data_IF_283426408954
#
_entry.id   IF_283426408954
#
_cell.length_a   1.000
_cell.length_b   1.000
_cell.length_c   1.000
_cell.angle_alpha   90.00
_cell.angle_beta   90.00
_cell.angle_gamma   90.00
#
_symmetry.space_group_name_H-M   'P 1'
#
loop_
_entity.id
_entity.type
_entity.pdbx_description
1 polymer ?
#
# COMPACT_ATOMS: atom_id res chain seq x y z
N UNK A 1 -49.09 -27.73 14.72
CA UNK A 1 -47.58 -28.04 15.77
C UNK A 1 -46.75 -26.67 15.47
N UNK A 2 -46.32 -26.51 16.92
CA UNK A 2 -44.87 -25.52 17.19
C UNK A 2 -44.81 -25.13 18.09
N UNK A 3 -44.13 -26.26 19.00
CA UNK A 3 -43.48 -26.37 20.18
C UNK A 3 -42.46 -25.35 21.11
N UNK A 4 -43.06 -24.55 21.45
CA UNK A 4 -42.02 -23.49 22.34
C UNK A 4 -41.41 -24.07 22.99
N UNK A 5 -39.84 -23.83 22.67
CA UNK A 5 -38.54 -24.93 23.98
C UNK A 5 -38.19 -23.46 24.65
N UNK A 6 -38.67 -24.10 25.89
CA UNK A 6 -38.23 -23.25 27.11
C UNK A 6 -36.90 -23.73 27.62
N UNK A 7 -36.15 -22.24 27.06
CA UNK A 7 -34.73 -22.16 27.35
C UNK A 7 -34.89 -22.56 29.05
N UNK A 8 -33.73 -23.08 29.54
CA UNK A 8 -32.88 -23.41 31.00
C UNK A 8 -32.34 -21.94 31.19
N UNK A 9 -32.96 -21.51 32.44
CA UNK A 9 -32.26 -20.50 33.20
C UNK A 9 -31.20 -21.07 34.29
N UNK A 10 -29.70 -21.02 33.30
CA UNK A 10 -28.17 -20.84 34.19
C UNK A 10 -28.70 -20.24 35.39
N UNK A 11 -28.66 -21.01 36.39
CA UNK A 11 -28.46 -20.30 37.60
C UNK A 11 -27.17 -20.20 37.97
N UNK A 12 -26.16 -18.60 37.94
CA UNK A 12 -24.72 -18.68 38.28
C UNK A 12 -24.66 -17.93 39.80
N UNK A 13 -24.03 -19.36 40.43
CA UNK A 13 -24.01 -18.93 42.29
C UNK A 13 -23.10 -17.44 42.34
N UNK A 14 -24.00 -16.28 42.56
CA UNK A 14 -23.30 -15.19 43.16
C UNK A 14 -21.65 -15.58 44.31
N UNK A 15 -21.65 -16.24 44.85
CA UNK A 15 -20.71 -16.68 45.90
C UNK A 15 -19.43 -17.02 44.70
N UNK A 16 -19.33 -17.73 43.46
CA UNK A 16 -18.23 -17.99 43.00
C UNK A 16 -17.49 -16.92 42.30
N UNK A 17 -18.79 -15.63 42.24
CA UNK A 17 -18.04 -14.33 41.70
C UNK A 17 -17.45 -13.48 42.10
N UNK A 18 -17.39 -13.50 43.21
CA UNK A 18 -17.24 -13.03 44.84
C UNK A 18 -16.05 -13.53 45.12
N UNK A 19 -15.57 -14.49 44.81
CA UNK A 19 -14.19 -14.96 44.98
C UNK A 19 -13.12 -14.85 44.09
N UNK A 20 -13.95 -14.61 42.76
CA UNK A 20 -12.72 -14.60 41.88
C UNK A 20 -12.35 -13.16 41.97
N UNK A 21 -13.31 -12.29 42.00
CA UNK A 21 -13.17 -11.35 42.11
C UNK A 21 -12.25 -10.38 43.42
N UNK A 22 -11.63 -11.27 44.54
CA UNK A 22 -10.89 -10.96 45.77
C UNK A 22 -9.55 -11.19 44.84
N UNK A 23 -9.72 -12.36 44.25
CA UNK A 23 -8.01 -12.86 43.44
C UNK A 23 -7.50 -11.81 43.19
N UNK A 24 -8.11 -11.16 42.18
CA UNK A 24 -7.77 -10.10 40.69
C UNK A 24 -7.51 -9.24 41.35
N UNK A 25 -7.99 -8.66 42.81
CA UNK A 25 -7.43 -7.31 43.23
C UNK A 25 -6.26 -7.26 43.71
N UNK A 26 -5.36 -8.60 44.01
CA UNK A 26 -3.89 -8.55 44.62
C UNK A 26 -2.94 -8.71 43.89
N UNK A 27 -3.02 -8.29 42.36
CA UNK A 27 -1.64 -7.57 41.63
C UNK A 27 -1.82 -6.15 41.62
N UNK A 28 -0.11 -6.35 42.28
CA UNK A 28 0.61 -5.15 42.31
C UNK A 28 0.66 -3.97 41.86
N UNK A 29 -0.27 -3.36 42.93
CA UNK A 29 0.13 -1.61 42.54
C UNK A 29 0.93 -0.75 41.79
N UNK A 30 0.39 -0.71 40.59
CA UNK A 30 1.14 -0.23 39.54
C UNK A 30 1.10 1.04 39.66
N UNK A 31 2.34 1.61 40.02
CA UNK A 31 2.13 3.40 39.90
C UNK A 31 1.42 3.72 39.33
N UNK A 32 0.17 4.83 39.52
CA UNK A 32 -0.96 5.55 39.00
C UNK A 32 0.02 6.17 38.01
N UNK A 33 -0.10 6.50 36.59
CA UNK A 33 0.06 7.44 35.51
C UNK A 33 -0.66 8.74 35.84
N UNK A 34 0.00 9.22 35.82
CA UNK A 34 -0.23 10.85 36.30
C UNK A 34 -1.03 11.05 35.19
N UNK A 35 -2.53 11.64 35.35
CA UNK A 35 -3.41 11.77 34.64
C UNK A 35 -2.72 13.14 33.77
N UNK A 36 -2.45 12.85 32.17
CA UNK A 36 -2.10 14.10 31.11
C UNK A 36 -3.05 14.82 31.31
N UNK A 37 -2.99 15.96 32.20
CA UNK A 37 -3.48 17.62 31.90
C UNK A 37 -3.92 17.50 30.48
N UNK A 38 -5.04 16.68 29.78
CA UNK A 38 -5.23 17.39 28.34
C UNK A 38 -5.13 18.85 28.02
N UNK A 39 -4.26 19.25 27.80
CA UNK A 39 -4.03 20.95 27.48
C UNK A 39 -4.64 21.02 26.31
N UNK A 40 -5.66 20.50 25.68
CA UNK A 40 -6.64 20.70 24.72
C UNK A 40 -8.12 20.47 25.62
N UNK A 41 -8.91 21.44 25.36
CA UNK A 41 -10.39 21.81 25.68
C UNK A 41 -11.06 20.47 24.33
N UNK A 42 -12.06 20.37 24.71
CA UNK A 42 -12.80 19.54 24.10
C UNK A 42 -13.49 20.23 22.83
N UNK A 43 -13.15 21.62 23.15
CA UNK A 43 -13.86 22.04 21.35
C UNK A 43 -12.25 22.19 20.81
N UNK A 44 -11.41 22.73 21.79
CA UNK A 44 -10.04 22.29 20.80
C UNK A 44 -9.52 21.32 19.83
N UNK A 45 -10.34 20.17 21.13
CA UNK A 45 -9.67 18.74 20.15
C UNK A 45 -10.72 18.64 19.07
N UNK A 46 -11.93 19.26 19.02
CA UNK A 46 -13.11 18.88 18.10
C UNK A 46 -12.46 20.10 16.93
N UNK A 47 -12.50 21.29 16.85
CA UNK A 47 -11.70 22.03 15.68
C UNK A 47 -9.99 21.40 15.09
N UNK A 48 -9.34 20.50 16.05
CA UNK A 48 -7.98 20.46 15.61
C UNK A 48 -8.71 19.13 14.72
N UNK A 49 -9.00 18.33 15.45
CA UNK A 49 -9.74 17.32 14.25
C UNK A 49 -10.65 17.39 13.06
N UNK A 50 -11.24 18.27 12.96
CA UNK A 50 -12.03 18.60 11.72
C UNK A 50 -10.81 19.45 10.95
N UNK A 51 -9.63 20.66 11.09
CA UNK A 51 -8.95 20.60 10.66
C UNK A 51 -7.45 20.02 9.80
N UNK A 52 -7.36 18.75 10.76
CA UNK A 52 -6.26 17.88 10.34
C UNK A 52 -7.00 16.54 9.29
N UNK A 53 -8.51 16.37 9.73
CA UNK A 53 -9.32 15.93 8.70
C UNK A 53 -9.57 16.25 7.45
N UNK A 54 -9.62 17.74 7.22
CA UNK A 54 -9.40 19.00 5.89
C UNK A 54 -8.45 18.51 5.55
N UNK A 55 -7.28 18.89 6.23
CA UNK A 55 -5.36 18.77 5.51
C UNK A 55 -5.61 17.27 5.23
N UNK A 56 -5.96 16.09 5.47
CA UNK A 56 -5.97 14.91 5.15
C UNK A 56 -6.43 14.70 3.76
N UNK A 57 -7.55 14.94 3.43
CA UNK A 57 -8.54 14.89 2.40
C UNK A 57 -7.69 15.86 1.83
N UNK A 58 -7.37 16.88 1.54
CA UNK A 58 -6.97 17.70 0.62
C UNK A 58 -5.35 17.36 0.26
N UNK A 59 -4.67 17.05 0.83
CA UNK A 59 -3.78 15.64 0.41
C UNK A 59 -3.84 14.94 -0.74
N UNK A 60 -4.81 14.11 0.04
CA UNK A 60 -5.21 12.89 -0.79
C UNK A 60 -6.11 13.10 -2.04
N UNK A 61 -6.90 14.80 -2.39
CA UNK A 61 -7.13 15.23 -3.45
C UNK A 61 -5.86 15.53 -4.27
N UNK A 62 -4.99 16.42 -3.55
CA UNK A 62 -3.87 17.00 -4.52
C UNK A 62 -3.19 15.20 -5.34
N UNK A 63 -3.25 14.70 -4.69
CA UNK A 63 -2.77 13.10 -4.96
C UNK A 63 -3.62 12.92 -6.52
N UNK A 64 -5.05 12.59 -6.45
CA UNK A 64 -5.42 12.36 -7.74
C UNK A 64 -5.51 12.99 -8.44
N UNK A 65 -5.55 14.42 -8.44
CA UNK A 65 -5.38 15.54 -9.45
C UNK A 65 -4.06 15.36 -10.34
N UNK A 66 -3.12 15.06 -9.29
CA UNK A 66 -1.69 14.76 -10.03
C UNK A 66 -1.46 13.44 -11.09
N UNK A 67 -2.10 12.09 -10.35
CA UNK A 67 -2.45 11.29 -11.49
C UNK A 67 -2.98 11.47 -12.73
N UNK A 68 -4.58 12.43 -12.41
CA UNK A 68 -5.09 12.87 -13.80
C UNK A 68 -4.29 13.62 -14.21
N UNK A 69 -3.21 14.30 -14.08
CA UNK A 69 -2.24 14.82 -14.83
C UNK A 69 -1.57 13.89 -16.04
N UNK A 70 -0.53 12.53 -15.21
CA UNK A 70 0.43 11.96 -15.56
C UNK A 70 -0.54 10.92 -16.48
N UNK A 71 -1.70 10.40 -15.90
CA UNK A 71 -2.31 9.71 -16.97
C UNK A 71 -3.20 10.03 -18.27
N UNK A 72 -2.86 9.44 -19.15
CA UNK A 72 -3.56 10.90 -20.45
C UNK A 72 -4.72 10.49 -21.09
N UNK A 73 -5.08 9.31 -20.09
CA UNK A 73 -6.45 8.66 -20.63
C UNK A 73 -7.64 9.14 -19.53
N UNK A 74 -6.84 9.86 -18.40
CA UNK A 74 -8.33 10.79 -17.37
C UNK A 74 -8.05 11.99 -17.74
N UNK A 75 -9.60 12.60 -17.88
CA UNK A 75 -10.02 13.65 -18.40
C UNK A 75 -9.96 14.96 -16.85
N UNK A 76 -9.69 15.59 -16.92
CA UNK A 76 -9.55 16.68 -15.25
C UNK A 76 -11.36 16.98 -14.80
N UNK A 77 -12.06 16.46 -15.46
CA UNK A 77 -13.21 16.17 -14.97
C UNK A 77 -13.59 15.48 -14.09
N UNK A 78 -12.48 14.15 -14.19
CA UNK A 78 -13.10 12.81 -13.54
C UNK A 78 -11.84 12.57 -12.51
N UNK A 79 -11.26 13.87 -12.22
CA UNK A 79 -10.92 13.73 -10.38
C UNK A 79 -11.08 13.51 -9.54
N UNK A 80 -12.56 13.46 -9.58
CA UNK A 80 -13.44 13.57 -8.78
C UNK A 80 -13.72 12.01 -8.35
N UNK A 81 -13.54 11.07 -9.15
CA UNK A 81 -14.16 9.58 -9.10
C UNK A 81 -12.79 8.61 -9.04
N UNK A 82 -12.72 8.75 -7.59
CA UNK A 82 -11.58 7.45 -7.29
C UNK A 82 -11.61 6.36 -8.17
N UNK A 83 -12.81 5.73 -7.99
CA UNK A 83 -13.01 4.44 -9.44
C UNK A 83 -11.90 4.54 -10.59
N UNK A 84 -12.68 5.36 -10.79
CA UNK A 84 -12.55 5.83 -12.71
C UNK A 84 -10.93 5.78 -12.55
N UNK A 85 -10.24 6.96 -11.59
CA UNK A 85 -8.92 7.32 -11.70
C UNK A 85 -7.66 5.66 -11.43
N UNK A 86 -8.25 4.73 -10.69
CA UNK A 86 -8.11 3.47 -10.17
C UNK A 86 -7.88 2.66 -11.28
N UNK A 87 -8.52 2.75 -11.88
CA UNK A 87 -9.67 1.95 -13.49
C UNK A 87 -8.29 1.81 -14.67
N UNK A 88 -8.52 3.72 -15.11
CA UNK A 88 -7.73 3.93 -15.52
C UNK A 88 -5.93 3.78 -15.47
N UNK A 89 -6.00 4.32 -14.60
CA UNK A 89 -4.42 3.81 -14.07
C UNK A 89 -3.58 2.94 -13.73
N UNK A 90 -4.93 1.86 -14.03
CA UNK A 90 -4.19 0.76 -13.87
C UNK A 90 -3.91 -0.14 -15.70
N UNK A 91 -5.53 0.22 -16.35
CA UNK A 91 -5.03 0.10 -17.68
C UNK A 91 -3.71 0.68 -18.29
N UNK A 92 -3.78 1.91 -18.02
CA UNK A 92 -2.46 2.57 -18.50
C UNK A 92 -0.69 1.95 -17.94
N UNK A 93 -0.72 1.60 -16.99
CA UNK A 93 -0.10 0.62 -16.50
C UNK A 93 0.72 -0.44 -17.05
N UNK A 94 -0.63 -1.19 -17.11
CA UNK A 94 -0.81 -2.43 -18.18
C UNK A 94 -0.19 -2.27 -19.42
N UNK A 95 -0.86 -0.98 -20.38
CA UNK A 95 -0.24 -0.95 -21.67
C UNK A 95 1.37 -0.25 -21.22
N UNK A 96 1.60 0.47 -20.55
CA UNK A 96 3.22 0.97 -20.29
C UNK A 96 4.14 -0.13 -20.50
N UNK A 97 3.65 -1.57 -19.68
CA UNK A 97 4.34 -2.80 -19.42
C UNK A 97 4.89 -3.10 -20.95
N UNK A 98 3.44 -3.60 -21.25
CA UNK A 98 3.85 -4.12 -22.44
C UNK A 98 4.52 -3.55 -23.97
N UNK A 99 4.33 -1.98 -23.54
CA UNK A 99 4.64 -1.23 -24.85
C UNK A 99 6.59 -1.24 -24.15
N UNK A 100 6.81 -1.18 -23.05
CA UNK A 100 8.39 -1.34 -22.64
C UNK A 100 8.69 -2.99 -23.13
N UNK A 101 8.22 -3.64 -22.97
CA UNK A 101 8.64 -5.39 -23.65
C UNK A 101 8.68 -4.96 -25.04
N UNK A 102 7.56 -4.72 -25.84
CA UNK A 102 7.70 -4.52 -27.26
C UNK A 102 8.76 -3.67 -27.87
N UNK A 103 8.98 -2.46 -26.67
CA UNK A 103 10.26 -1.64 -27.29
C UNK A 103 11.62 -2.58 -27.19
N UNK A 104 11.58 -3.09 -25.98
CA UNK A 104 13.04 -3.74 -25.56
C UNK A 104 13.19 -5.16 -26.31
N UNK A 105 12.17 -5.78 -27.23
CA UNK A 105 12.13 -6.95 -28.26
C UNK A 105 12.40 -6.39 -29.44
N UNK A 106 12.33 -4.94 -29.58
CA UNK A 106 12.37 -4.43 -31.04
C UNK A 106 14.28 -3.51 -30.77
N UNK A 107 14.88 -3.43 -29.40
CA UNK A 107 15.88 -2.78 -29.53
C UNK A 107 17.12 -4.48 -29.80
N UNK A 108 16.32 -5.43 -28.85
CA UNK A 108 17.52 -6.40 -29.18
C UNK A 108 17.47 -7.08 -30.49
N UNK A 109 16.51 -7.14 -30.88
CA UNK A 109 16.22 -7.43 -32.82
C UNK A 109 17.19 -6.48 -33.38
N UNK A 110 17.01 -5.23 -33.06
CA UNK A 110 18.14 -4.40 -34.30
C UNK A 110 19.52 -4.42 -33.77
N UNK A 111 19.49 -4.42 -32.75
CA UNK A 111 20.87 -4.51 -31.89
C UNK A 111 21.78 -5.46 -31.34
N UNK A 112 21.22 -6.99 -31.59
CA UNK A 112 21.23 -8.17 -31.56
C UNK A 112 21.66 -8.67 -33.01
N UNK A 113 21.48 -7.86 -34.23
CA UNK A 113 21.77 -8.32 -35.62
C UNK A 113 22.87 -7.50 -35.93
N UNK A 114 23.94 -6.43 -35.19
CA UNK A 114 25.44 -6.48 -35.37
C UNK A 114 26.04 -7.32 -35.24
N UNK A 115 26.70 -7.95 -36.58
CA UNK A 115 27.41 -8.60 -36.73
C UNK A 115 29.00 -7.67 -36.18
N UNK A 116 29.78 -8.10 -35.25
CA UNK A 116 31.20 -7.24 -34.60
C UNK A 116 31.97 -7.50 -35.27
N UNK A 117 31.85 -6.56 -36.66
CA UNK A 117 33.45 -6.61 -37.68
C UNK A 117 34.24 -5.74 -37.18
N UNK A 118 34.87 -5.97 -36.13
CA UNK A 118 36.09 -5.96 -36.07
C UNK A 118 37.41 -6.55 -35.47
N UNK A 119 37.81 -7.81 -35.99
CA UNK A 119 39.16 -8.20 -35.64
C UNK A 119 39.55 -8.58 -34.41
N UNK A 120 39.60 -9.50 -34.02
CA UNK A 120 41.25 -10.54 -33.58
C UNK A 120 40.66 -10.84 -31.68
N UNK A 121 40.64 -12.34 -31.21
CA UNK A 121 41.24 -12.94 -30.71
C UNK A 121 40.39 -13.12 -29.27
N UNK A 122 39.92 -14.48 -29.45
CA UNK A 122 39.61 -15.06 -28.33
C UNK A 122 39.28 -15.08 -26.82
N UNK A 123 38.11 -14.96 -26.88
CA UNK A 123 37.38 -15.25 -24.92
C UNK A 123 36.24 -15.34 -24.55
N UNK A 124 35.46 -16.34 -24.18
CA UNK A 124 34.36 -17.00 -23.59
C UNK A 124 33.06 -16.37 -24.26
N UNK A 125 32.42 -17.46 -24.59
CA UNK A 125 30.75 -17.05 -24.89
C UNK A 125 29.80 -17.02 -23.16
N UNK A 126 30.17 -15.98 -23.10
CA UNK A 126 28.66 -15.71 -22.43
C UNK A 126 28.34 -14.02 -23.37
N UNK A 127 27.59 -14.02 -24.00
CA UNK A 127 26.90 -12.59 -24.59
C UNK A 127 25.82 -12.05 -23.74
N UNK A 128 26.54 -11.29 -22.78
CA UNK A 128 26.36 -10.43 -21.90
C UNK A 128 25.20 -9.38 -22.33
N UNK A 129 23.78 -9.79 -22.34
CA UNK A 129 22.79 -8.91 -23.11
C UNK A 129 22.46 -7.85 -22.11
N UNK A 130 23.29 -7.84 -20.84
CA UNK A 130 23.34 -6.93 -20.02
C UNK A 130 23.53 -5.18 -20.55
N UNK A 131 24.09 -5.20 -21.28
CA UNK A 131 24.97 -3.71 -22.21
C UNK A 131 23.57 -3.19 -23.52
N UNK A 132 22.79 -3.55 -23.53
CA UNK A 132 21.87 -3.00 -24.75
C UNK A 132 20.58 -2.29 -23.67
N UNK A 133 20.14 -2.60 -22.52
CA UNK A 133 19.16 -1.95 -22.10
C UNK A 133 19.58 -2.43 -20.34
N UNK A 134 20.12 -0.80 -19.66
CA UNK A 134 20.21 -0.82 -18.61
C UNK A 134 19.52 -1.88 -17.89
N UNK A 135 19.87 -2.57 -16.95
CA UNK A 135 19.12 -3.12 -15.46
C UNK A 135 17.84 -2.38 -14.59
N UNK A 136 18.87 -1.13 -14.35
CA UNK A 136 17.72 -0.50 -13.47
C UNK A 136 16.67 0.37 -14.05
N UNK A 137 17.11 0.03 -15.51
CA UNK A 137 15.64 0.70 -16.29
C UNK A 137 14.33 -0.44 -16.61
N UNK A 138 14.54 -1.58 -15.73
CA UNK A 138 13.91 -2.79 -15.75
C UNK A 138 13.08 -2.95 -14.45
N UNK A 139 11.98 -2.08 -14.05
CA UNK A 139 11.42 -2.15 -13.14
C UNK A 139 11.40 -3.88 -12.77
N UNK A 140 11.19 -4.84 -13.75
CA UNK A 140 10.79 -6.30 -13.16
C UNK A 140 12.26 -6.94 -12.30
N UNK A 141 13.47 -6.55 -13.10
CA UNK A 141 15.05 -6.48 -12.06
C UNK A 141 15.60 -5.58 -11.15
N UNK A 142 14.82 -4.59 -10.83
CA UNK A 142 15.48 -3.39 -9.56
C UNK A 142 14.86 -4.31 -8.05
N UNK A 143 13.76 -4.71 -7.85
CA UNK A 143 13.42 -5.62 -7.11
C UNK A 143 14.43 -6.61 -6.03
N UNK A 144 15.48 -6.38 -6.62
CA UNK A 144 16.35 -8.05 -5.93
C UNK A 144 17.23 -7.16 -5.20
N UNK A 145 17.81 -5.70 -5.13
CA UNK A 145 18.24 -5.14 -4.46
C UNK A 145 17.72 -4.31 -3.15
N UNK A 146 16.40 -4.59 -2.49
CA UNK A 146 16.22 -3.97 -1.70
C UNK A 146 15.77 -4.55 -0.69
N UNK A 147 16.78 -6.15 -0.73
CA UNK A 147 16.17 -6.80 0.70
C UNK A 147 17.05 -7.55 1.76
N UNK A 148 18.07 -6.81 1.53
CA UNK A 148 19.05 -7.24 2.26
C UNK A 148 18.98 -6.12 3.49
#
# INVERSE_FOLDING_TARGET
>A
MTKDKKIPSLQVDLAEIKEVKSELVNVKKRKRRTKKINKLTDGQIRINHVSSEKKRRELERAIFDELVVVVPDLQPQESRSELIIYLKSLSYLSWLYERNEKLRNQIIAKHGAIPSSSNGTEREQNGDMSNVVPKELIWELGNEQNGQ
#
